data_IF_425129066495
#
_entry.id   IF_425129066495
#
_cell.length_a   1.000
_cell.length_b   1.000
_cell.length_c   1.000
_cell.angle_alpha   90.00
_cell.angle_beta   90.00
_cell.angle_gamma   90.00
#
_symmetry.space_group_name_H-M   'P 1'
#
loop_
_entity.id
_entity.type
_entity.pdbx_description
1 polymer ?
#
# COMPACT_ATOMS: atom_id res chain seq x y z
N UNK A 1 18.04 -3.95 -14.21
CA UNK A 1 18.69 -3.45 -12.17
C UNK A 1 19.01 -1.83 -12.00
N UNK A 2 19.28 -1.39 -13.11
CA UNK A 2 19.32 0.31 -12.86
C UNK A 2 18.70 1.00 -11.91
N UNK A 3 17.03 0.90 -12.34
CA UNK A 3 16.42 1.20 -11.55
C UNK A 3 16.17 1.20 -10.11
N UNK A 4 16.09 -0.02 -9.51
CA UNK A 4 16.48 -0.79 -8.27
C UNK A 4 17.68 0.10 -7.46
N UNK A 5 18.39 -0.08 -8.31
CA UNK A 5 19.72 0.88 -7.81
C UNK A 5 19.63 2.29 -7.52
N UNK A 6 19.26 3.05 -8.55
CA UNK A 6 18.82 4.54 -8.04
C UNK A 6 17.82 4.25 -7.00
N UNK A 7 16.95 3.88 -6.97
CA UNK A 7 16.11 3.68 -5.85
C UNK A 7 16.36 3.46 -4.91
N UNK A 8 17.37 2.79 -4.63
CA UNK A 8 18.05 2.03 -3.38
C UNK A 8 19.25 3.28 -2.93
N UNK A 9 19.61 4.12 -3.88
CA UNK A 9 20.75 5.66 -3.28
C UNK A 9 19.93 6.62 -2.67
N UNK A 10 18.76 6.60 -2.96
CA UNK A 10 17.91 7.64 -2.18
C UNK A 10 17.44 7.33 -0.35
N UNK A 11 17.28 5.94 -0.50
CA UNK A 11 17.68 5.40 0.90
C UNK A 11 17.62 5.89 2.10
N UNK A 12 19.15 6.68 1.78
CA UNK A 12 19.64 7.03 3.67
C UNK A 12 19.36 8.30 3.39
N UNK A 13 18.51 9.21 2.64
CA UNK A 13 17.40 10.44 2.61
C UNK A 13 16.38 10.32 3.57
N UNK A 14 15.91 9.19 3.26
CA UNK A 14 14.16 8.86 3.54
C UNK A 14 14.21 8.69 5.62
N UNK A 15 13.53 9.53 5.69
CA UNK A 15 13.59 9.45 7.57
C UNK A 15 12.04 9.48 8.00
N UNK A 16 11.35 8.76 9.09
CA UNK A 16 10.46 8.72 9.33
C UNK A 16 10.01 9.92 10.06
N UNK A 17 9.85 11.22 9.77
CA UNK A 17 8.71 12.35 10.89
C UNK A 17 7.82 12.00 11.42
N UNK A 18 7.66 12.78 12.08
CA UNK A 18 6.16 12.97 13.02
C UNK A 18 4.98 12.87 12.01
N UNK A 19 5.70 13.76 11.15
CA UNK A 19 4.39 14.06 9.60
C UNK A 19 3.74 13.27 8.94
N UNK A 20 5.16 11.93 8.94
CA UNK A 20 4.90 10.89 8.04
C UNK A 20 3.90 9.79 9.14
N UNK A 21 4.38 9.70 10.57
CA UNK A 21 3.73 8.97 11.25
C UNK A 21 2.00 9.12 11.24
N UNK A 22 1.77 10.53 11.59
CA UNK A 22 0.29 11.11 11.60
C UNK A 22 -0.10 10.82 10.43
N UNK A 23 0.45 10.59 9.55
CA UNK A 23 -0.36 10.94 7.80
C UNK A 23 -0.61 9.29 7.79
N UNK A 24 0.24 8.56 8.07
CA UNK A 24 -0.16 6.60 8.71
C UNK A 24 -1.56 6.55 8.98
N UNK A 25 -1.21 7.18 10.55
CA UNK A 25 -2.15 6.90 11.19
C UNK A 25 -3.68 7.73 11.17
N UNK A 26 -3.67 8.56 10.37
CA UNK A 26 -4.70 9.23 9.28
C UNK A 26 -5.12 7.91 8.22
N UNK A 27 -4.60 7.68 7.29
CA UNK A 27 -4.63 7.07 6.54
C UNK A 27 -4.95 5.45 7.11
N UNK A 28 -4.83 5.08 7.81
CA UNK A 28 -5.01 3.81 8.44
C UNK A 28 -6.05 3.42 9.21
N UNK A 29 -5.89 4.54 10.42
CA UNK A 29 -6.89 4.56 12.08
C UNK A 29 -7.99 5.47 11.90
N UNK A 30 -7.87 6.08 11.14
CA UNK A 30 -9.05 7.83 11.20
C UNK A 30 -8.95 8.01 9.67
N UNK A 31 -9.62 7.10 8.95
CA UNK A 31 -9.71 7.63 7.79
C UNK A 31 -11.61 8.49 7.66
N UNK A 32 -11.43 9.58 6.96
CA UNK A 32 -12.36 10.49 6.84
C UNK A 32 -13.33 10.04 5.58
N UNK A 33 -14.07 8.64 6.15
CA UNK A 33 -14.82 8.36 5.36
C UNK A 33 -15.96 7.50 5.94
N UNK A 34 -17.20 7.60 5.22
CA UNK A 34 -18.19 6.95 5.56
C UNK A 34 -18.30 5.69 6.40
N UNK A 35 -18.77 5.33 7.18
CA UNK A 35 -18.57 3.84 7.64
C UNK A 35 -18.94 2.97 6.54
N UNK A 36 -19.79 2.86 5.17
CA UNK A 36 -20.38 1.79 4.70
C UNK A 36 -18.83 1.69 3.58
N UNK A 37 -18.06 2.58 3.47
CA UNK A 37 -16.45 2.38 2.64
C UNK A 37 -15.52 1.92 3.38
N UNK A 38 -15.77 1.64 4.85
CA UNK A 38 -14.66 1.89 5.70
C UNK A 38 -13.84 0.40 5.06
N UNK A 39 -14.67 -1.17 5.08
CA UNK A 39 -14.48 -2.28 4.70
C UNK A 39 -13.33 -2.28 3.50
N UNK A 40 -13.96 -1.52 1.98
CA UNK A 40 -12.88 -2.18 0.72
C UNK A 40 -11.80 -0.95 0.81
N UNK A 41 -12.03 0.01 1.58
CA UNK A 41 -10.58 0.83 2.00
C UNK A 41 -9.88 0.23 3.42
N UNK A 42 -10.60 -0.01 3.97
CA UNK A 42 -9.17 -1.20 4.84
C UNK A 42 -7.82 -2.74 3.82
N UNK A 43 -9.11 -3.10 3.22
CA UNK A 43 -8.29 -3.73 2.14
C UNK A 43 -7.24 -3.09 1.39
N UNK A 44 -7.79 -2.01 1.09
CA UNK A 44 -6.82 -1.18 -0.06
C UNK A 44 -5.67 -1.09 0.84
N UNK A 45 -5.85 -0.77 2.55
CA UNK A 45 -4.80 0.15 3.12
C UNK A 45 -3.97 -1.13 3.63
N UNK A 46 -4.73 -2.18 3.66
CA UNK A 46 -3.55 -3.56 3.65
C UNK A 46 -2.92 -3.78 2.84
N UNK A 47 -3.25 -3.96 1.40
CA UNK A 47 -2.43 -4.03 0.31
C UNK A 47 -1.06 -3.20 0.17
N UNK A 48 -1.61 -1.49 0.39
CA UNK A 48 -0.71 -0.77 0.58
C UNK A 48 0.29 -1.19 1.51
N UNK A 49 0.38 -1.81 2.31
CA UNK A 49 0.83 -1.90 3.68
C UNK A 49 1.92 -3.32 3.23
N UNK A 50 1.59 -4.37 2.95
CA UNK A 50 1.78 -5.47 2.20
C UNK A 50 3.01 -5.09 0.97
N UNK A 51 2.91 -3.81 0.38
CA UNK A 51 3.23 -3.62 -0.72
C UNK A 51 4.47 -2.72 -0.26
N UNK A 52 4.60 -2.51 0.72
CA UNK A 52 6.06 -1.70 1.53
C UNK A 52 6.87 -2.48 2.04
N UNK A 53 8.53 -2.41 1.08
CA UNK A 53 9.84 -3.18 1.51
C UNK A 53 9.69 -2.74 3.12
N UNK A 54 10.71 -4.27 3.92
CA UNK A 54 10.36 -4.15 5.75
C UNK A 54 10.96 -2.69 5.57
N UNK A 55 12.15 -2.51 5.23
CA UNK A 55 12.80 -1.34 5.35
C UNK A 55 12.16 0.26 5.42
N UNK A 56 11.05 -0.03 5.04
CA UNK A 56 10.05 1.32 4.75
C UNK A 56 9.06 1.18 5.86
N UNK A 57 8.60 0.11 6.14
CA UNK A 57 7.27 -0.39 7.19
C UNK A 57 8.25 0.29 8.77
N UNK A 58 9.71 -0.42 9.03
CA UNK A 58 10.22 -0.70 10.52
C UNK A 58 10.04 0.84 11.19
N UNK A 59 10.52 2.07 10.50
CA UNK A 59 10.11 3.58 10.60
C UNK A 59 9.17 3.86 10.92
N UNK A 60 8.29 3.59 10.21
CA UNK A 60 6.93 3.96 10.04
C UNK A 60 5.73 3.51 11.05
N UNK A 61 6.39 2.63 11.99
CA UNK A 61 5.82 1.79 12.96
C UNK A 61 4.49 1.06 12.17
N UNK A 62 4.49 0.36 11.19
CA UNK A 62 3.55 0.22 10.84
C UNK A 62 3.02 -1.15 11.53
N UNK A 63 1.99 -1.89 12.16
CA UNK A 63 1.76 -3.31 12.20
C UNK A 63 1.95 -4.18 11.61
N UNK A 64 2.22 -5.27 11.63
CA UNK A 64 2.89 -6.01 11.00
C UNK A 64 1.09 -7.06 10.61
N UNK A 65 1.22 -6.61 9.88
CA UNK A 65 -0.17 -7.01 9.01
C UNK A 65 -0.34 -9.19 8.93
N UNK A 66 -0.53 -9.74 10.12
CA UNK A 66 -0.22 -11.18 10.59
C UNK A 66 -1.13 -11.81 9.08
N UNK A 67 -0.72 -12.72 7.92
CA UNK A 67 -1.31 -13.69 7.02
C UNK A 67 -1.28 -13.02 5.65
N UNK A 68 -1.00 -11.89 5.05
CA UNK A 68 -0.42 -11.38 3.89
C UNK A 68 1.14 -11.55 3.44
N UNK A 69 1.58 -12.17 4.28
CA UNK A 69 3.37 -12.29 3.55
C UNK A 69 3.53 -13.51 3.08
N UNK A 70 2.48 -14.57 3.62
CA UNK A 70 3.05 -16.11 2.84
C UNK A 70 1.78 -16.61 1.76
N UNK A 71 0.48 -15.62 1.96
CA UNK A 71 -0.85 -15.59 0.82
C UNK A 71 -0.63 -14.43 -0.51
N UNK A 72 0.02 -13.63 -0.61
CA UNK A 72 -0.25 -12.72 -1.74
C UNK A 72 0.42 -12.42 -2.02
N UNK A 73 2.44 -13.33 -2.17
CA UNK A 73 3.49 -12.85 -3.21
C UNK A 73 3.44 -12.88 -4.35
N UNK A 74 2.52 -14.19 -4.86
CA UNK A 74 1.82 -14.12 -6.66
C UNK A 74 0.89 -14.00 -7.11
N UNK A 75 -0.48 -14.39 -6.11
CA UNK A 75 -1.25 -14.36 -6.35
C UNK A 75 -2.19 -12.88 -6.68
N UNK A 76 -1.81 -12.46 -5.23
CA UNK A 76 -2.45 -10.71 -5.21
C UNK A 76 -1.83 -9.49 -6.42
N UNK A 77 -0.54 -9.51 -6.88
CA UNK A 77 0.26 -9.26 -8.14
C UNK A 77 -0.69 -8.88 -9.49
N UNK A 78 -1.04 -10.55 -9.32
CA UNK A 78 -2.25 -10.98 -11.16
C UNK A 78 -3.62 -10.04 -10.65
N UNK A 79 -3.64 -10.54 -9.35
CA UNK A 79 -5.23 -9.80 -8.99
C UNK A 79 -5.73 -8.16 -9.06
N UNK A 80 -4.65 -7.56 -8.67
CA UNK A 80 -4.44 -6.22 -8.03
C UNK A 80 -4.46 -5.74 -9.55
N UNK A 81 -3.44 -6.03 -10.59
CA UNK A 81 -3.23 -5.77 -12.51
C UNK A 81 -4.93 -5.94 -13.09
N UNK A 82 -5.40 -7.05 -12.62
CA UNK A 82 -6.53 -7.14 -13.51
C UNK A 82 -7.86 -6.08 -12.60
N UNK A 83 -7.59 -6.19 -11.45
CA UNK A 83 -9.00 -5.10 -11.65
C UNK A 83 -8.51 -3.69 -11.88
N UNK A 84 -7.20 -3.27 -12.20
CA UNK A 84 -7.03 -1.98 -12.33
C UNK A 84 -7.02 -2.00 -13.90
N UNK A 85 -6.60 -3.41 -14.58
CA UNK A 85 -7.26 -3.30 -16.08
C UNK A 85 -8.96 -3.47 -16.29
N UNK A 86 -9.69 -3.79 -15.30
CA UNK A 86 -10.94 -3.84 -15.67
C UNK A 86 -11.60 -1.92 -15.08
N UNK A 87 -11.09 -1.27 -13.91
CA UNK A 87 -11.15 -0.23 -13.40
C UNK A 87 -10.77 0.56 -14.92
N UNK A 88 -9.61 0.77 -15.69
CA UNK A 88 -9.32 1.32 -16.60
C UNK A 88 -9.99 1.00 -17.89
N UNK A 89 -10.87 -0.34 -18.03
CA UNK A 89 -11.21 -0.44 -19.52
C UNK A 89 -12.52 0.62 -19.15
N UNK A 90 -12.49 1.37 -20.62
CA UNK A 90 -13.24 2.05 -20.61
C UNK A 90 -14.90 1.90 -21.29
N UNK A 91 -15.99 2.11 -20.94
CA UNK A 91 -17.39 1.31 -20.89
C UNK A 91 -17.12 1.51 -22.50
N UNK A 92 -17.72 0.43 -23.04
CA UNK A 92 -17.87 0.46 -24.11
C UNK A 92 -18.96 1.36 -25.03
N UNK A 93 -18.50 2.33 -25.44
CA UNK A 93 -19.47 3.45 -25.80
C UNK A 93 -20.69 3.01 -26.60
N UNK A 94 -21.91 3.74 -25.79
CA UNK A 94 -23.02 3.72 -26.29
C UNK A 94 -23.71 5.27 -26.82
#
# INVERSE_FOLDING_TARGET
AELAERIAAYRPELRATREALDAARFILLHPPLPWPVRPPYAVLAANAVAALPPWARVPLRLPRVPGVEEICVRPAGKALTRTIRWAMTPPAGG
#
